data_IF_714767091402
#
_entry.id   IF_714767091402
#
_cell.length_a   1.000
_cell.length_b   1.000
_cell.length_c   1.000
_cell.angle_alpha   90.00
_cell.angle_beta   90.00
_cell.angle_gamma   90.00
#
_symmetry.space_group_name_H-M   'P 1'
#
loop_
_entity.id
_entity.type
_entity.pdbx_description
1 polymer ?
#
# COMPACT_ATOMS: atom_id res chain seq x y z
N UNK A 1 -2.85 -47.46 -17.90
CA UNK A 1 -2.35 -47.48 -19.06
C UNK A 1 -0.84 -47.12 -18.46
N UNK A 2 0.13 -48.12 -18.81
CA UNK A 2 1.46 -47.62 -18.45
C UNK A 2 2.16 -46.73 -19.93
N UNK A 3 2.85 -45.73 -19.32
CA UNK A 3 3.69 -45.17 -20.05
C UNK A 3 5.06 -45.77 -19.58
N UNK A 4 5.61 -46.31 -21.08
CA UNK A 4 7.31 -46.74 -20.81
C UNK A 4 8.26 -45.44 -21.56
N UNK A 5 8.81 -44.74 -20.73
CA UNK A 5 9.94 -43.52 -21.16
C UNK A 5 11.58 -44.80 -21.54
N UNK A 6 11.71 -44.21 -22.66
CA UNK A 6 12.83 -44.88 -23.44
C UNK A 6 13.67 -43.96 -22.72
N UNK A 7 14.92 -44.79 -21.97
CA UNK A 7 16.36 -44.09 -21.52
C UNK A 7 17.25 -44.16 -22.48
N UNK A 8 17.60 -43.47 -23.20
CA UNK A 8 18.77 -43.28 -24.30
C UNK A 8 20.16 -43.40 -22.94
N UNK A 9 20.82 -44.02 -23.53
CA UNK A 9 22.57 -44.17 -23.11
C UNK A 9 23.07 -43.31 -23.47
N UNK A 10 23.93 -42.66 -22.55
CA UNK A 10 25.10 -42.32 -22.32
C UNK A 10 26.27 -42.48 -21.28
N UNK A 11 27.78 -42.35 -21.99
CA UNK A 11 28.63 -43.50 -20.92
C UNK A 11 29.12 -42.85 -19.84
N UNK A 12 29.47 -43.56 -18.65
CA UNK A 12 29.75 -43.60 -17.23
C UNK A 12 30.95 -42.75 -17.32
N UNK A 13 30.38 -41.72 -16.05
CA UNK A 13 31.77 -41.31 -14.94
C UNK A 13 30.69 -41.26 -13.76
N UNK A 14 31.82 -41.84 -12.67
CA UNK A 14 31.31 -41.98 -11.77
C UNK A 14 30.29 -41.35 -10.69
N UNK A 15 29.22 -41.57 -10.47
CA UNK A 15 28.20 -41.17 -9.65
C UNK A 15 27.99 -42.12 -8.25
N UNK A 16 28.36 -42.03 -7.16
CA UNK A 16 28.23 -42.36 -5.86
C UNK A 16 26.31 -42.78 -6.01
N UNK A 17 26.18 -43.81 -5.86
CA UNK A 17 24.49 -43.91 -5.42
C UNK A 17 23.69 -43.19 -4.54
N UNK A 18 23.01 -42.43 -4.82
CA UNK A 18 22.31 -41.60 -4.03
C UNK A 18 21.21 -42.52 -2.76
N UNK A 19 21.00 -42.79 -1.98
CA UNK A 19 20.09 -43.90 -1.42
C UNK A 19 18.78 -43.08 -1.78
N UNK A 20 17.96 -43.58 -1.97
CA UNK A 20 16.35 -43.47 -2.22
C UNK A 20 15.88 -42.12 -1.60
N UNK A 21 16.41 -42.55 -0.06
CA UNK A 21 16.45 -41.42 1.40
C UNK A 21 16.72 -40.13 0.35
N UNK A 22 17.38 -39.89 -0.22
CA UNK A 22 18.19 -38.59 -0.24
C UNK A 22 17.23 -37.69 -1.73
N UNK A 23 16.77 -39.01 -2.28
CA UNK A 23 15.87 -38.50 -3.75
C UNK A 23 15.13 -37.99 -2.85
N UNK A 24 14.36 -38.48 -2.02
CA UNK A 24 12.68 -38.66 -1.02
C UNK A 24 13.16 -37.29 -0.92
N UNK A 25 14.11 -36.76 -0.22
CA UNK A 25 14.04 -35.62 0.92
C UNK A 25 14.48 -34.54 -0.40
N UNK A 26 15.02 -34.53 -1.61
CA UNK A 26 15.27 -33.35 -2.44
C UNK A 26 13.88 -33.51 -2.87
N UNK A 27 13.49 -34.02 -3.46
CA UNK A 27 11.78 -34.03 -3.82
C UNK A 27 11.16 -33.23 -2.77
N UNK A 28 10.75 -34.04 -1.73
CA UNK A 28 9.89 -32.99 -0.82
C UNK A 28 10.02 -31.51 -0.62
N UNK A 29 11.87 -31.49 -0.08
CA UNK A 29 12.39 -29.92 -0.19
C UNK A 29 12.41 -29.28 -1.47
N UNK A 30 12.05 -29.50 -2.47
CA UNK A 30 11.90 -28.93 -4.12
C UNK A 30 10.32 -28.73 -4.28
N UNK A 31 9.34 -29.74 -3.44
CA UNK A 31 7.90 -29.43 -3.34
C UNK A 31 7.46 -28.31 -2.09
N UNK A 32 8.39 -27.82 -1.05
CA UNK A 32 8.33 -27.16 -0.10
C UNK A 32 8.82 -25.56 -0.29
N UNK A 33 9.49 -25.91 -1.35
CA UNK A 33 10.01 -24.20 -1.57
C UNK A 33 8.90 -23.60 -3.03
N UNK A 34 8.09 -24.69 -3.73
CA UNK A 34 7.38 -24.29 -4.61
C UNK A 34 6.21 -24.03 -4.17
N UNK A 35 5.23 -24.24 -3.04
CA UNK A 35 4.45 -24.27 -2.31
C UNK A 35 4.44 -22.24 -1.89
N UNK A 36 5.33 -21.80 -1.64
CA UNK A 36 5.20 -20.63 -1.31
C UNK A 36 4.88 -18.94 -2.51
N UNK A 37 5.59 -19.45 -3.80
CA UNK A 37 5.55 -18.95 -4.95
C UNK A 37 4.01 -18.86 -5.34
N UNK A 38 3.34 -19.85 -5.36
CA UNK A 38 1.87 -20.38 -5.85
C UNK A 38 1.06 -20.00 -5.47
N UNK A 39 1.02 -20.36 -3.46
CA UNK A 39 0.24 -19.17 -2.70
C UNK A 39 0.16 -17.40 -2.48
N UNK A 40 1.69 -17.03 -3.44
CA UNK A 40 1.86 -15.20 -3.34
C UNK A 40 1.06 -15.03 -4.44
N UNK A 41 1.12 -16.18 -5.95
CA UNK A 41 0.07 -15.87 -7.09
C UNK A 41 -1.50 -15.86 -6.86
N UNK A 42 -1.53 -16.92 -6.17
CA UNK A 42 -3.15 -17.19 -5.70
C UNK A 42 -3.89 -16.14 -5.17
N UNK A 43 -2.69 -15.55 -4.25
CA UNK A 43 -3.88 -14.61 -3.14
C UNK A 43 -3.94 -13.13 -3.79
N UNK A 44 -2.65 -12.81 -4.64
CA UNK A 44 -2.42 -11.78 -5.64
C UNK A 44 -3.86 -11.45 -6.67
N UNK A 45 -4.07 -12.84 -7.08
CA UNK A 45 -5.26 -12.89 -8.35
C UNK A 45 -6.34 -12.78 -7.03
N UNK A 46 -6.57 -13.55 -6.30
CA UNK A 46 -7.92 -13.20 -5.64
C UNK A 46 -8.01 -11.63 -5.12
N UNK A 47 -6.92 -10.96 -4.57
CA UNK A 47 -7.27 -9.58 -4.78
C UNK A 47 -7.44 -8.88 -5.38
N UNK A 48 -7.00 -8.87 -6.62
CA UNK A 48 -7.28 -8.27 -8.03
C UNK A 48 -8.86 -8.46 -8.53
N UNK A 49 -9.23 -9.72 -8.12
CA UNK A 49 -10.53 -10.34 -8.50
C UNK A 49 -11.44 -9.39 -7.60
N UNK A 50 -11.10 -9.29 -6.10
CA UNK A 50 -12.08 -7.97 -5.47
C UNK A 50 -12.20 -7.13 -5.52
N UNK A 51 -11.21 -6.49 -6.11
CA UNK A 51 -10.96 -5.30 -6.68
C UNK A 51 -11.83 -5.09 -8.11
N UNK A 52 -11.79 -6.22 -8.74
CA UNK A 52 -12.41 -5.97 -9.77
C UNK A 52 -13.99 -5.85 -9.66
N UNK A 53 -14.66 -6.41 -8.50
CA UNK A 53 -15.91 -7.16 -8.20
C UNK A 53 -16.50 -8.22 -8.34
N UNK A 54 -15.36 -9.02 -9.11
CA UNK A 54 -15.70 -10.70 -9.21
C UNK A 54 -15.66 -11.68 -8.47
N UNK A 55 -16.50 -11.83 -7.43
CA UNK A 55 -16.44 -12.18 -6.69
C UNK A 55 -16.29 -13.85 -6.64
N UNK A 56 -16.84 -14.24 -7.56
CA UNK A 56 -16.30 -15.94 -7.52
C UNK A 56 -15.01 -16.14 -8.06
N UNK A 57 -14.83 -15.47 -9.06
CA UNK A 57 -12.78 -15.98 -9.06
C UNK A 57 -12.04 -15.49 -7.55
N UNK A 58 -12.57 -14.16 -6.55
CA UNK A 58 -11.93 -14.31 -5.57
C UNK A 58 -12.10 -15.07 -4.74
N UNK A 59 -13.06 -15.52 -4.62
CA UNK A 59 -13.38 -17.08 -3.64
C UNK A 59 -12.84 -18.02 -4.45
N UNK A 60 -12.78 -18.41 -5.43
CA UNK A 60 -11.92 -19.75 -6.00
C UNK A 60 -10.23 -19.52 -5.76
N UNK A 61 -9.68 -18.45 -5.97
CA UNK A 61 -8.59 -18.10 -5.73
C UNK A 61 -8.45 -18.21 -4.11
N UNK A 62 -9.12 -17.68 -3.33
CA UNK A 62 -8.63 -17.56 -1.69
C UNK A 62 -9.03 -19.22 -1.20
N UNK A 63 -10.02 -20.05 -1.62
CA UNK A 63 -9.73 -20.83 -1.47
C UNK A 63 -9.12 -22.10 -1.61
N UNK A 64 -8.27 -21.74 -2.42
CA UNK A 64 -6.84 -22.50 -3.25
C UNK A 64 -6.14 -22.16 -2.30
N UNK A 65 -6.25 -20.89 -1.59
CA UNK A 65 -5.02 -20.38 -0.53
C UNK A 65 -4.91 -21.10 0.46
N UNK A 66 -6.38 -21.18 1.17
CA UNK A 66 -6.84 -21.94 2.19
C UNK A 66 -6.23 -23.24 2.32
N UNK A 67 -6.40 -24.06 1.37
CA UNK A 67 -6.50 -25.42 0.94
C UNK A 67 -4.69 -25.59 1.11
N UNK A 68 -3.84 -24.91 0.75
CA UNK A 68 -2.46 -24.98 0.63
C UNK A 68 -1.86 -24.42 1.83
N UNK A 69 -2.90 -23.81 2.90
CA UNK A 69 -2.12 -23.66 4.68
C UNK A 69 -1.11 -23.01 4.75
N UNK A 70 -0.87 -22.11 3.65
CA UNK A 70 1.02 -21.19 3.62
C UNK A 70 0.10 -20.18 5.14
N UNK A 71 1.45 -19.64 4.80
CA UNK A 71 1.26 -18.18 6.27
C UNK A 71 0.15 -17.40 5.82
N UNK A 72 -0.34 -17.09 4.49
CA UNK A 72 -1.42 -16.16 3.77
C UNK A 72 -2.71 -17.06 4.03
N UNK A 73 -2.71 -17.98 4.95
CA UNK A 73 -4.17 -18.50 4.88
C UNK A 73 -5.10 -18.55 5.68
N UNK A 74 -4.36 -17.20 7.01
CA UNK A 74 -5.25 -16.44 8.09
C UNK A 74 -6.52 -15.34 7.08
N UNK A 75 -5.84 -14.44 6.32
CA UNK A 75 -6.01 -13.32 5.35
C UNK A 75 -6.63 -14.05 3.96
N UNK A 76 -6.16 -15.00 3.33
CA UNK A 76 -7.61 -15.51 2.41
C UNK A 76 -8.88 -16.47 3.08
N UNK A 77 -8.73 -16.67 4.50
CA UNK A 77 -9.85 -17.02 5.03
C UNK A 77 -10.65 -16.44 5.24
N UNK A 78 -10.15 -15.33 5.91
CA UNK A 78 -11.44 -13.80 5.90
C UNK A 78 -11.81 -13.58 4.09
N UNK A 79 -10.89 -13.29 3.71
CA UNK A 79 -11.56 -13.07 2.35
C UNK A 79 -12.22 -13.83 1.22
N UNK A 80 -12.00 -14.98 2.11
CA UNK A 80 -13.08 -16.01 1.28
C UNK A 80 -15.00 -16.04 1.73
N UNK A 81 -14.61 -15.58 3.38
CA UNK A 81 -15.75 -15.55 4.00
C UNK A 81 -16.53 -14.21 3.35
N UNK A 82 -15.63 -13.15 2.93
CA UNK A 82 -15.68 -11.72 2.45
C UNK A 82 -16.41 -11.86 1.25
N UNK A 83 -16.05 -12.87 0.36
CA UNK A 83 -16.71 -12.58 -1.59
C UNK A 83 -17.74 -13.68 -1.27
N UNK A 84 -17.77 -14.37 -0.41
CA UNK A 84 -19.08 -15.74 0.01
C UNK A 84 -20.25 -14.79 0.35
N UNK A 85 -20.10 -13.25 0.95
CA UNK A 85 -21.13 -12.88 1.78
C UNK A 85 -21.41 -11.91 0.56
N UNK A 86 -20.71 -11.54 -0.70
CA UNK A 86 -21.13 -10.61 -1.76
C UNK A 86 -21.52 -11.34 -2.45
N UNK A 87 -21.61 -12.78 -3.05
CA UNK A 87 -22.13 -13.53 -3.31
C UNK A 87 -23.67 -14.13 -2.56
N UNK A 88 -23.91 -13.52 -1.61
CA UNK A 88 -25.10 -13.56 -1.09
C UNK A 88 -24.89 -14.69 -0.38
N UNK A 89 -23.87 -15.51 -0.48
CA UNK A 89 -24.02 -16.91 0.17
C UNK A 89 -23.57 -16.88 2.09
N UNK A 90 -24.70 -16.24 2.59
CA UNK A 90 -24.34 -15.45 4.24
C UNK A 90 -23.59 -16.94 4.63
N UNK A 91 -24.82 -18.38 4.59
CA UNK A 91 -24.98 -18.96 5.75
C UNK A 91 -22.88 -19.90 5.56
N UNK A 92 -22.18 -19.96 4.55
CA UNK A 92 -21.69 -20.21 4.21
C UNK A 92 -20.23 -19.48 4.60
N UNK A 93 -20.11 -17.75 4.45
CA UNK A 93 -19.55 -16.94 4.81
C UNK A 93 -19.39 -16.88 6.24
N UNK A 94 -20.79 -16.98 7.42
CA UNK A 94 -20.63 -17.29 8.55
C UNK A 94 -19.83 -18.97 9.23
N UNK A 95 -19.99 -20.22 8.47
CA UNK A 95 -19.26 -21.18 8.85
C UNK A 95 -17.82 -20.97 8.12
N UNK A 96 -17.30 -19.88 7.46
CA UNK A 96 -16.03 -19.93 7.49
C UNK A 96 -15.54 -18.62 8.32
N UNK A 97 -16.34 -17.85 8.88
CA UNK A 97 -15.94 -17.07 9.90
C UNK A 97 -15.61 -18.24 11.24
N UNK A 98 -16.47 -18.39 11.46
CA UNK A 98 -16.46 -19.94 12.90
C UNK A 98 -14.98 -20.43 12.41
N UNK A 99 -14.72 -21.39 11.45
CA UNK A 99 -13.46 -21.86 11.10
C UNK A 99 -11.94 -20.85 11.20
N UNK A 100 -12.33 -19.55 10.71
CA UNK A 100 -11.01 -19.06 10.49
C UNK A 100 -11.10 -18.52 12.87
N UNK A 101 -12.12 -18.08 13.17
CA UNK A 101 -11.76 -17.94 14.84
C UNK A 101 -11.16 -19.19 15.40
N UNK A 102 -11.37 -20.28 15.14
CA UNK A 102 -11.00 -21.68 15.66
C UNK A 102 -9.54 -21.84 15.38
N UNK A 103 -9.11 -21.67 13.88
CA UNK A 103 -7.94 -22.09 13.61
C UNK A 103 -7.02 -20.87 13.82
N UNK A 104 -7.11 -19.79 13.82
CA UNK A 104 -6.29 -18.78 13.65
C UNK A 104 -6.61 -17.78 15.00
N UNK A 105 -6.76 -17.43 16.08
CA UNK A 105 -7.12 -17.01 17.39
C UNK A 105 -6.19 -15.86 17.54
N UNK A 106 -5.31 -15.88 17.06
CA UNK A 106 -4.06 -14.80 17.24
C UNK A 106 -3.65 -13.70 15.86
N UNK A 107 -4.63 -14.33 14.86
CA UNK A 107 -4.53 -13.55 13.79
C UNK A 107 -4.71 -12.02 13.53
N UNK A 108 -4.32 -10.82 13.03
CA UNK A 108 -3.86 -9.71 12.54
C UNK A 108 -5.57 -9.56 12.16
N UNK A 109 -5.96 -10.44 11.00
CA UNK A 109 -7.73 -10.46 10.48
C UNK A 109 -9.10 -10.68 11.33
N UNK A 110 -8.45 -11.06 12.86
CA UNK A 110 -9.82 -11.29 14.02
C UNK A 110 -10.59 -10.11 14.19
N UNK A 111 -9.91 -8.64 14.38
CA UNK A 111 -11.20 -7.85 14.65
C UNK A 111 -11.70 -7.90 13.06
N UNK A 112 -11.11 -7.78 12.12
CA UNK A 112 -11.94 -7.63 10.54
C UNK A 112 -12.97 -8.72 10.32
N UNK A 113 -12.42 -10.42 10.79
CA UNK A 113 -13.33 -11.05 10.64
C UNK A 113 -14.86 -11.07 11.85
N UNK A 114 -14.34 -10.71 13.11
CA UNK A 114 -15.85 -10.47 14.17
C UNK A 114 -16.72 -9.47 13.37
N UNK A 115 -16.04 -8.23 12.53
CA UNK A 115 -17.05 -7.19 12.04
C UNK A 115 -17.73 -8.21 11.07
N UNK A 116 -17.35 -8.54 10.13
CA UNK A 116 -17.40 -9.10 8.88
C UNK A 116 -18.98 -10.14 9.34
N UNK A 117 -18.42 -11.38 10.81
CA UNK A 117 -19.37 -11.66 11.30
C UNK A 117 -20.83 -11.23 12.11
N UNK A 118 -20.51 -10.22 12.27
CA UNK A 118 -21.82 -9.51 13.04
C UNK A 118 -22.15 -8.42 11.61
N UNK A 119 -21.70 -8.08 10.71
CA UNK A 119 -22.68 -7.94 9.18
C UNK A 119 -23.46 -9.03 8.49
N UNK A 120 -23.06 -10.45 8.99
CA UNK A 120 -23.33 -11.23 8.51
C UNK A 120 -25.12 -11.60 8.90
N UNK A 121 -24.76 -12.21 9.85
CA UNK A 121 -25.75 -12.24 10.70
C UNK A 121 -27.06 -11.62 10.80
N UNK A 122 -28.22 -11.78 10.45
CA UNK A 122 -29.47 -11.78 10.39
C UNK A 122 -29.81 -10.93 11.62
N UNK A 123 -30.75 -9.71 11.60
CA UNK A 123 -31.06 -9.00 12.87
C UNK A 123 -32.27 -9.91 13.44
N UNK A 124 -32.94 -10.99 13.04
CA UNK A 124 -33.95 -12.02 13.49
C UNK A 124 -33.51 -12.12 14.99
N UNK A 125 -33.59 -11.52 15.95
CA UNK A 125 -33.73 -12.11 17.16
C UNK A 125 -33.76 -13.17 17.43
N UNK A 126 -32.19 -14.14 18.17
CA UNK A 126 -32.37 -14.59 19.59
C UNK A 126 -30.38 -14.91 19.12
N UNK A 127 -29.69 -14.50 19.93
CA UNK A 127 -28.72 -14.48 20.46
C UNK A 127 -28.81 -15.65 20.91
N UNK A 128 -27.67 -16.67 20.31
CA UNK A 128 -27.44 -17.78 21.37
C UNK A 128 -26.16 -17.23 22.06
N UNK A 129 -26.38 -16.58 23.43
CA UNK A 129 -24.91 -16.39 24.12
C UNK A 129 -24.63 -17.44 24.46
N UNK A 130 -23.01 -17.47 23.87
CA UNK A 130 -22.06 -18.37 24.49
C UNK A 130 -21.51 -17.25 25.72
N UNK A 131 -21.12 -17.97 27.05
CA UNK A 131 -21.02 -17.61 28.07
C UNK A 131 -19.22 -16.47 27.95
N UNK A 132 -19.70 -15.03 27.66
CA UNK A 132 -18.77 -13.92 28.13
C UNK A 132 -19.50 -12.79 28.23
N UNK A 133 -19.20 -11.97 29.21
CA UNK A 133 -20.09 -10.80 29.27
C UNK A 133 -19.60 -10.03 28.46
N UNK A 134 -21.09 -10.29 27.77
CA UNK A 134 -21.91 -8.81 26.60
C UNK A 134 -21.64 -7.95 27.45
N UNK A 135 -20.67 -7.11 27.23
CA UNK A 135 -20.29 -5.54 27.65
C UNK A 135 -21.62 -4.66 27.39
N UNK A 136 -22.48 -4.39 27.83
CA UNK A 136 -23.14 -3.50 27.29
C UNK A 136 -23.41 -2.42 26.19
N UNK A 137 -21.96 -2.06 25.94
CA UNK A 137 -21.45 -1.27 24.99
C UNK A 137 -21.62 -2.45 23.42
N UNK A 138 -21.48 -3.61 23.74
CA UNK A 138 -21.36 -4.35 22.12
C UNK A 138 -23.18 -4.56 22.16
N UNK A 139 -24.02 -4.60 22.95
CA UNK A 139 -25.25 -4.73 22.81
C UNK A 139 -25.78 -3.42 22.09
N UNK A 140 -25.41 -2.30 22.79
CA UNK A 140 -26.07 -0.81 21.87
C UNK A 140 -25.48 -0.76 20.62
N UNK A 141 -23.93 -1.31 20.41
CA UNK A 141 -23.83 -1.30 18.75
C UNK A 141 -24.59 -2.06 18.04
N UNK A 142 -24.73 -3.23 17.95
CA UNK A 142 -26.01 -4.07 17.96
C UNK A 142 -27.34 -3.89 17.42
N UNK A 143 -27.91 -3.06 18.32
CA UNK A 143 -29.25 -2.01 18.29
C UNK A 143 -28.53 -0.82 16.98
N UNK A 144 -28.05 -0.21 17.44
CA UNK A 144 -27.45 1.07 16.57
C UNK A 144 -27.28 0.34 14.80
N UNK A 145 -26.88 -0.56 14.68
CA UNK A 145 -26.56 -1.26 13.61
C UNK A 145 -27.87 -2.01 13.03
N UNK A 146 -29.02 -2.50 14.06
CA UNK A 146 -30.53 -2.68 13.69
C UNK A 146 -30.83 -1.77 13.07
N UNK A 147 -31.13 -0.74 13.96
CA UNK A 147 -31.81 0.58 13.59
C UNK A 147 -31.14 1.31 12.54
N UNK A 148 -30.25 1.19 12.12
CA UNK A 148 -29.96 1.66 10.88
C UNK A 148 -30.19 0.80 9.43
N UNK A 149 -30.74 -0.30 9.85
CA UNK A 149 -30.95 -1.10 8.28
C UNK A 149 -32.51 -1.12 9.02
N UNK A 150 -33.11 -0.72 9.45
CA UNK A 150 -34.43 -0.79 9.75
C UNK A 150 -35.15 0.55 9.44
N UNK A 151 -34.56 0.95 10.69
CA UNK A 151 -35.78 2.53 10.69
C UNK A 151 -34.52 3.61 11.18
N UNK A 152 -33.85 4.12 9.71
CA UNK A 152 -32.38 4.98 10.00
C UNK A 152 -32.86 6.05 10.60
N UNK A 153 -33.66 6.81 10.54
CA UNK A 153 -34.43 8.13 10.75
C UNK A 153 -34.64 8.31 12.19
N UNK A 154 -34.73 7.09 13.19
CA UNK A 154 -35.11 6.98 14.47
C UNK A 154 -33.85 6.76 14.95
N UNK A 155 -33.15 6.26 14.10
CA UNK A 155 -31.01 6.33 14.72
C UNK A 155 -31.13 7.05 15.38
N UNK A 156 -30.76 8.12 14.01
CA UNK A 156 -30.17 9.43 13.65
C UNK A 156 -29.95 10.24 15.19
N UNK A 157 -31.51 10.72 16.03
CA UNK A 157 -31.26 11.44 17.47
C UNK A 157 -30.57 10.25 18.65
N UNK A 158 -30.16 9.13 18.41
CA UNK A 158 -29.72 7.99 19.32
C UNK A 158 -28.34 8.28 19.23
N UNK A 159 -27.44 8.23 17.56
CA UNK A 159 -26.65 8.25 17.37
C UNK A 159 -25.87 9.58 17.32
N UNK A 160 -26.39 10.78 17.12
CA UNK A 160 -26.21 11.99 17.94
C UNK A 160 -26.23 12.21 19.70
N UNK A 161 -26.74 11.59 19.87
CA UNK A 161 -26.88 11.35 21.24
C UNK A 161 -25.50 10.63 22.07
N UNK A 162 -24.97 9.27 21.15
CA UNK A 162 -23.79 8.86 21.84
C UNK A 162 -22.57 9.42 21.08
N UNK A 163 -22.83 10.27 20.08
CA UNK A 163 -22.18 10.89 20.03
C UNK A 163 -20.99 12.37 20.76
N UNK A 164 -22.22 12.56 21.43
CA UNK A 164 -22.15 13.80 22.50
C UNK A 164 -21.98 13.28 23.78
N UNK A 165 -22.30 12.14 24.11
CA UNK A 165 -23.01 11.57 25.54
C UNK A 165 -21.56 11.38 25.81
N UNK A 166 -21.34 10.73 27.14
CA UNK A 166 -20.47 9.82 27.86
C UNK A 166 -20.09 8.88 27.76
N UNK A 167 -20.50 8.24 26.38
CA UNK A 167 -20.37 6.68 25.59
C UNK A 167 -18.64 6.75 25.83
N UNK A 168 -18.37 5.75 25.63
CA UNK A 168 -17.01 5.02 25.16
C UNK A 168 -16.10 5.55 24.07
N UNK A 169 -15.11 5.64 23.51
CA UNK A 169 -14.35 5.78 22.13
C UNK A 169 -14.42 5.46 21.19
N UNK A 170 -14.59 3.94 21.57
CA UNK A 170 -15.01 3.02 21.01
C UNK A 170 -16.40 2.94 20.10
N UNK A 171 -17.60 3.06 21.37
CA UNK A 171 -18.89 3.20 20.87
C UNK A 171 -19.22 4.33 19.67
N UNK A 172 -18.64 5.57 20.26
CA UNK A 172 -18.48 6.73 19.67
C UNK A 172 -17.78 6.67 17.83
N UNK A 173 -17.10 6.01 17.65
CA UNK A 173 -15.99 5.87 16.30
C UNK A 173 -16.96 4.73 15.50
N UNK A 174 -17.94 3.47 16.49
CA UNK A 174 -18.76 2.74 15.80
C UNK A 174 -19.77 3.84 15.12
N UNK A 175 -20.40 4.23 16.01
CA UNK A 175 -21.61 5.39 15.64
C UNK A 175 -21.09 6.46 14.71
N UNK A 176 -19.74 7.15 13.99
CA UNK A 176 -19.54 8.00 13.01
C UNK A 176 -19.12 7.35 11.96
N UNK A 177 -18.51 5.57 12.31
CA UNK A 177 -18.98 4.85 11.46
C UNK A 177 -20.08 4.57 10.36
N UNK A 178 -20.80 3.82 11.08
CA UNK A 178 -22.54 4.14 11.06
C UNK A 178 -22.87 5.05 10.33
N UNK A 179 -22.75 6.26 10.75
CA UNK A 179 -23.57 7.53 10.01
C UNK A 179 -22.92 7.61 8.68
N UNK A 180 -21.17 7.06 8.52
CA UNK A 180 -20.99 7.30 6.79
C UNK A 180 -21.64 6.74 6.22
N UNK A 181 -21.92 5.42 6.77
CA UNK A 181 -22.33 4.32 5.50
C UNK A 181 -23.38 4.85 5.29
N UNK A 182 -24.54 6.04 5.47
CA UNK A 182 -25.86 6.03 5.97
C UNK A 182 -25.62 7.16 4.50
N UNK A 183 -26.63 6.90 3.34
CA UNK A 183 -27.18 8.30 2.57
C UNK A 183 -27.89 9.48 3.00
N UNK A 184 -28.26 9.18 4.16
CA UNK A 184 -28.87 10.02 5.18
C UNK A 184 -28.70 11.53 4.79
N UNK A 185 -29.51 12.45 4.29
CA UNK A 185 -28.93 14.43 4.18
C UNK A 185 -28.59 14.28 6.10
N UNK A 186 -29.32 13.35 6.43
CA UNK A 186 -29.17 14.16 8.30
C UNK A 186 -28.26 13.27 8.97
N UNK A 187 -27.54 12.34 8.41
CA UNK A 187 -26.10 11.38 8.96
C UNK A 187 -25.32 11.64 8.66
N UNK A 188 -24.96 12.75 7.19
CA UNK A 188 -24.12 13.62 6.87
C UNK A 188 -23.95 14.85 7.34
N UNK A 189 -25.06 15.76 8.30
CA UNK A 189 -25.10 16.60 8.86
C UNK A 189 -24.59 16.38 10.28
N UNK A 190 -25.03 15.58 10.97
CA UNK A 190 -24.37 14.94 11.94
C UNK A 190 -22.74 14.47 11.59
N UNK A 191 -22.26 13.98 10.93
CA UNK A 191 -20.84 13.41 10.47
C UNK A 191 -19.84 14.78 9.92
N UNK A 192 -21.00 15.81 9.14
CA UNK A 192 -20.15 17.53 9.54
C UNK A 192 -19.96 18.11 10.58
N UNK A 193 -20.92 17.52 11.17
CA UNK A 193 -20.76 18.58 12.85
C UNK A 193 -19.67 18.48 13.78
N UNK A 194 -19.45 16.61 13.73
CA UNK A 194 -18.51 16.12 14.30
C UNK A 194 -17.09 16.15 13.77
N UNK A 195 -17.22 16.64 12.23
CA UNK A 195 -15.83 17.28 11.49
C UNK A 195 -15.24 18.28 11.70
N UNK A 196 -15.96 19.18 12.35
CA UNK A 196 -15.99 20.79 12.49
C UNK A 196 -15.84 20.66 13.94
N UNK A 197 -15.63 19.49 14.79
CA UNK A 197 -15.10 19.47 16.45
C UNK A 197 -16.15 19.42 17.11
N UNK A 198 -17.39 19.80 16.95
CA UNK A 198 -18.59 19.69 18.02
C UNK A 198 -18.49 18.51 18.77
N UNK A 199 -17.98 17.25 18.50
CA UNK A 199 -17.85 15.92 19.38
C UNK A 199 -16.59 15.58 20.45
N UNK A 200 -15.63 16.61 20.21
CA UNK A 200 -14.56 16.70 20.43
C UNK A 200 -13.12 16.20 19.30
N UNK A 201 -11.74 16.80 19.85
CA UNK A 201 -11.17 16.32 18.79
C UNK A 201 -10.58 15.02 17.83
N UNK A 202 -11.01 14.29 18.56
CA UNK A 202 -10.37 12.42 18.42
C UNK A 202 -11.91 12.18 17.02
N UNK A 203 -13.01 12.61 17.25
CA UNK A 203 -13.89 12.23 16.67
C UNK A 203 -14.26 13.46 15.63
N UNK A 204 -13.37 14.53 15.69
CA UNK A 204 -13.04 15.28 14.48
C UNK A 204 -12.31 14.95 13.63
N UNK A 205 -11.22 13.95 14.11
CA UNK A 205 -10.56 13.10 13.01
C UNK A 205 -10.90 12.57 12.64
N UNK A 206 -11.58 11.72 12.89
CA UNK A 206 -12.46 9.97 12.28
C UNK A 206 -13.54 10.81 11.38
N UNK A 207 -14.40 11.81 11.76
CA UNK A 207 -15.08 12.14 10.87
C UNK A 207 -14.68 13.06 9.96
N UNK A 208 -13.76 13.26 10.10
CA UNK A 208 -12.49 14.14 8.86
C UNK A 208 -12.75 12.91 7.56
N UNK A 209 -11.77 11.55 8.15
CA UNK A 209 -11.43 10.62 7.31
C UNK A 209 -12.27 10.26 6.74
N UNK A 210 -13.80 9.63 7.43
CA UNK A 210 -14.71 9.09 6.62
C UNK A 210 -15.89 9.96 5.94
N UNK A 211 -15.37 11.67 5.86
CA UNK A 211 -15.78 12.29 4.83
C UNK A 211 -15.33 11.87 3.78
N UNK A 212 -14.17 11.71 3.85
CA UNK A 212 -13.08 11.73 2.71
C UNK A 212 -13.03 10.36 2.28
N UNK A 213 -13.65 8.82 2.88
CA UNK A 213 -13.94 8.02 2.10
C UNK A 213 -15.27 7.70 1.60
N UNK A 214 -16.61 8.21 2.43
CA UNK A 214 -17.78 7.77 2.21
C UNK A 214 -18.76 8.52 0.77
N UNK A 215 -17.99 9.98 0.99
CA UNK A 215 -18.88 10.72 -0.14
C UNK A 215 -18.00 11.31 -1.21
N UNK A 216 -16.74 10.31 -1.54
CA UNK A 216 -15.88 10.89 -2.41
C UNK A 216 -15.95 12.50 -3.02
N UNK A 217 -15.99 13.10 -3.90
CA UNK A 217 -15.88 14.57 -4.14
C UNK A 217 -16.68 15.28 -3.69
N UNK A 218 -18.47 14.35 -3.28
CA UNK A 218 -19.68 15.26 -2.95
C UNK A 218 -19.44 16.06 -1.32
N UNK A 219 -18.04 15.76 -0.44
CA UNK A 219 -17.98 16.02 0.78
C UNK A 219 -16.78 17.18 0.58
N UNK A 220 -16.06 17.65 -0.56
CA UNK A 220 -15.26 18.33 -1.30
C UNK A 220 -15.28 19.82 -0.03
N UNK A 221 -16.24 20.47 -0.53
CA UNK A 221 -16.72 21.99 -0.74
C UNK A 221 -16.87 22.04 1.86
N UNK A 222 -17.59 21.02 1.96
CA UNK A 222 -17.20 21.15 3.53
C UNK A 222 -15.76 20.69 3.88
N UNK A 223 -15.08 19.87 3.98
CA UNK A 223 -13.79 19.62 3.72
C UNK A 223 -12.41 21.23 3.61
N UNK A 224 -13.45 21.32 2.66
CA UNK A 224 -12.42 22.90 2.02
C UNK A 224 -13.20 24.25 3.57
N UNK A 225 -14.20 24.02 3.57
CA UNK A 225 -14.46 25.16 4.52
C UNK A 225 -13.53 24.55 6.20
N UNK A 226 -13.50 23.25 6.49
CA UNK A 226 -13.15 22.85 7.63
C UNK A 226 -11.50 23.13 7.54
N UNK A 227 -10.96 23.30 6.29
CA UNK A 227 -9.44 23.24 6.10
C UNK A 227 -9.32 25.34 6.37
N UNK A 228 -10.18 25.76 5.61
CA UNK A 228 -10.01 27.21 5.51
C UNK A 228 -10.15 28.13 7.45
N UNK A 229 -11.23 27.25 7.83
CA UNK A 229 -11.66 27.67 9.07
C UNK A 229 -10.65 27.31 10.60
N UNK A 230 -9.78 26.06 10.43
CA UNK A 230 -8.88 25.62 11.37
C UNK A 230 -7.67 26.11 11.62
N UNK A 231 -7.08 26.54 12.41
CA UNK A 231 -5.55 27.21 12.80
C UNK A 231 -5.19 25.37 13.19
N UNK A 232 -5.41 25.04 13.31
CA UNK A 232 -5.06 23.26 13.91
C UNK A 232 -4.24 22.84 12.43
N UNK A 233 -2.87 22.70 12.49
CA UNK A 233 -2.07 21.91 11.49
C UNK A 233 -2.41 20.46 11.31
N UNK A 234 -2.77 19.49 12.21
CA UNK A 234 -2.98 18.59 12.46
C UNK A 234 -4.13 17.87 11.68
N UNK A 235 -5.54 18.98 12.17
CA UNK A 235 -6.55 19.21 11.28
C UNK A 235 -6.53 19.33 9.72
N UNK A 236 -5.87 20.06 9.88
CA UNK A 236 -5.39 20.86 8.11
C UNK A 236 -5.08 19.23 7.32
N UNK A 237 -3.86 18.88 7.96
CA UNK A 237 -3.05 17.74 7.55
C UNK A 237 -4.15 16.76 6.67
N UNK A 238 -5.42 15.94 8.37
CA UNK A 238 -6.18 15.37 7.78
C UNK A 238 -6.84 15.79 6.83
N UNK A 239 -7.67 16.68 6.39
CA UNK A 239 -8.38 17.23 5.71
C UNK A 239 -7.27 17.17 4.45
N UNK A 240 -6.57 17.70 4.08
CA UNK A 240 -5.56 16.66 2.86
C UNK A 240 -5.39 15.66 2.59
N UNK A 241 -5.17 14.18 3.25
CA UNK A 241 -5.29 13.26 3.20
C UNK A 241 -6.82 13.15 2.71
N UNK A 242 -7.85 13.30 3.48
CA UNK A 242 -9.20 13.12 2.90
C UNK A 242 -9.52 13.83 1.74
N UNK A 243 -9.17 14.66 1.26
CA UNK A 243 -8.77 14.95 -0.52
C UNK A 243 -7.81 13.98 -1.19
N UNK A 244 -6.96 13.76 -0.62
CA UNK A 244 -6.45 12.61 -1.57
C UNK A 244 -6.89 11.61 -1.91
N UNK A 245 -7.90 10.91 -0.63
CA UNK A 245 -9.10 9.86 -0.79
C UNK A 245 -9.73 9.98 -1.60
N UNK A 246 -10.49 11.36 -1.33
CA UNK A 246 -11.69 11.46 -2.16
C UNK A 246 -11.47 11.76 -3.56
N UNK A 247 -10.38 11.59 -4.44
CA UNK A 247 -9.91 12.03 -5.45
C UNK A 247 -10.11 13.85 -5.67
N UNK A 248 -10.31 15.06 -4.69
CA UNK A 248 -10.12 16.10 -4.95
C UNK A 248 -9.02 17.17 -4.92
N UNK A 249 -8.31 16.27 -6.18
CA UNK A 249 -6.44 16.65 -6.66
C UNK A 249 -6.31 18.57 -6.82
N UNK A 250 -7.71 19.03 -7.23
CA UNK A 250 -7.65 20.68 -7.72
C UNK A 250 -7.77 21.09 -6.16
N UNK A 251 -8.17 20.66 -5.20
CA UNK A 251 -8.27 21.38 -3.92
C UNK A 251 -6.41 20.91 -3.16
N UNK A 252 -5.99 19.95 -3.14
CA UNK A 252 -4.79 19.67 -2.65
C UNK A 252 -3.75 20.83 -3.76
N UNK A 253 -3.62 20.63 -4.97
CA UNK A 253 -3.20 21.42 -6.02
C UNK A 253 -3.47 22.90 -5.54
N UNK A 254 -4.14 23.69 -4.86
CA UNK A 254 -4.64 25.21 -4.39
C UNK A 254 -3.91 25.12 -3.19
N UNK A 255 -4.10 24.12 -1.96
CA UNK A 255 -2.87 24.06 -0.84
C UNK A 255 -1.36 24.02 -1.03
N UNK A 256 -0.70 23.39 -2.10
CA UNK A 256 0.18 23.29 -1.91
C UNK A 256 0.86 24.37 -2.88
N UNK A 257 0.31 25.33 -3.50
CA UNK A 257 0.49 26.77 -4.02
C UNK A 257 0.04 27.74 -3.13
N UNK A 258 -0.75 28.04 -2.32
CA UNK A 258 -0.90 29.01 -1.33
C UNK A 258 -1.36 28.59 0.32
N UNK A 259 -1.12 27.93 0.65
CA UNK A 259 -0.54 27.35 2.18
C UNK A 259 0.68 28.20 2.63
N UNK A 260 0.24 28.54 3.72
CA UNK A 260 1.48 29.66 4.39
C UNK A 260 2.47 28.42 4.76
N UNK A 261 2.14 27.75 5.63
CA UNK A 261 2.91 26.77 6.18
C UNK A 261 3.60 25.78 5.19
N UNK A 262 5.11 26.02 5.29
CA UNK A 262 5.84 25.21 4.28
C UNK A 262 5.95 23.47 4.59
N UNK A 263 5.31 22.86 6.27
CA UNK A 263 4.92 21.73 6.27
C UNK A 263 3.80 21.55 5.35
N UNK A 264 3.02 21.96 5.65
CA UNK A 264 1.46 22.21 5.28
C UNK A 264 1.12 21.64 3.24
N UNK A 265 2.86 22.83 3.10
CA UNK A 265 2.53 22.90 1.29
C UNK A 265 3.42 21.85 0.92
N UNK A 266 4.21 21.08 2.00
CA UNK A 266 5.15 20.06 1.68
C UNK A 266 4.31 18.70 1.68
N UNK A 267 3.64 18.84 2.47
CA UNK A 267 2.20 17.20 3.23
C UNK A 267 1.62 17.60 1.81
N UNK A 268 1.05 18.51 1.01
CA UNK A 268 0.03 18.60 -0.16
C UNK A 268 0.61 18.61 -1.42
N UNK A 269 2.18 18.64 -1.45
CA UNK A 269 2.85 17.96 -2.68
C UNK A 269 2.98 16.77 -2.68
N UNK A 270 3.41 16.11 -1.44
CA UNK A 270 3.49 14.59 -0.91
C UNK A 270 2.27 13.87 -1.55
N UNK A 271 1.12 14.52 -1.35
CA UNK A 271 -0.11 13.76 -1.66
C UNK A 271 -0.19 14.41 -3.50
N UNK A 272 -0.05 14.96 -3.53
CA UNK A 272 0.34 15.41 -5.56
C UNK A 272 1.01 14.03 -6.17
N UNK A 273 2.09 13.82 -5.48
CA UNK A 273 2.71 12.63 -5.94
C UNK A 273 1.98 11.38 -5.80
N UNK A 274 1.66 11.04 -4.68
CA UNK A 274 0.40 9.82 -4.65
C UNK A 274 -0.08 10.26 -5.49
N UNK A 275 -0.67 10.91 -5.83
CA UNK A 275 -2.07 10.86 -6.54
C UNK A 275 -1.44 11.00 -8.45
N UNK A 276 -0.07 11.25 -8.71
CA UNK A 276 0.71 11.02 -9.75
C UNK A 276 0.49 12.05 -10.69
N UNK A 277 0.41 13.58 -9.97
CA UNK A 277 -0.09 14.59 -10.65
C UNK A 277 1.28 15.10 -11.36
N UNK A 278 1.66 14.59 -12.05
CA UNK A 278 3.41 14.97 -12.65
C UNK A 278 3.44 16.37 -13.55
N UNK A 279 2.58 16.54 -14.26
CA UNK A 279 2.38 17.90 -14.59
C UNK A 279 2.30 18.45 -13.73
N UNK A 280 1.63 19.11 -12.91
CA UNK A 280 1.18 19.75 -11.81
C UNK A 280 2.64 20.10 -10.86
N UNK A 281 2.91 18.72 -10.46
CA UNK A 281 4.17 19.03 -9.91
C UNK A 281 5.85 19.53 -10.33
N UNK A 282 6.01 19.30 -12.10
CA UNK A 282 6.96 19.89 -12.96
C UNK A 282 6.56 20.66 -12.81
N UNK A 283 5.27 21.40 -13.14
CA UNK A 283 5.10 23.25 -13.52
C UNK A 283 5.37 24.07 -12.24
N UNK A 284 4.76 23.43 -10.69
CA UNK A 284 5.15 23.88 -9.24
C UNK A 284 6.94 23.87 -9.54
N UNK A 285 7.43 22.92 -9.67
CA UNK A 285 9.09 23.08 -9.45
C UNK A 285 9.39 24.05 -10.55
N UNK A 286 8.83 24.58 -11.69
CA UNK A 286 9.94 25.40 -12.70
C UNK A 286 9.61 26.80 -12.16
N UNK A 287 8.47 26.88 -11.21
CA UNK A 287 8.12 28.35 -10.43
C UNK A 287 8.80 28.50 -9.14
N UNK A 288 8.79 27.67 -8.35
CA UNK A 288 9.37 27.26 -7.19
C UNK A 288 10.84 27.79 -7.00
N UNK A 289 11.41 28.67 -6.14
CA UNK A 289 12.57 29.45 -5.48
C UNK A 289 13.13 28.56 -4.46
N UNK A 290 12.39 28.33 -3.57
CA UNK A 290 12.83 27.54 -2.20
C UNK A 290 12.90 26.38 -2.20
N UNK A 291 14.85 25.99 -1.95
CA UNK A 291 15.05 24.64 -1.92
C UNK A 291 14.42 24.07 -1.32
N UNK A 292 13.94 23.92 0.04
CA UNK A 292 13.40 23.18 0.74
C UNK A 292 11.86 22.93 -0.26
N UNK A 293 11.37 23.26 -0.78
CA UNK A 293 10.30 22.97 -1.66
C UNK A 293 10.19 22.11 -2.46
N UNK A 294 11.43 22.84 -3.51
CA UNK A 294 12.16 22.25 -4.39
C UNK A 294 12.65 20.63 -4.18
N UNK A 295 12.97 20.97 -3.24
CA UNK A 295 13.26 18.80 -2.72
C UNK A 295 11.95 17.98 -2.72
N UNK A 296 11.28 18.91 -1.54
CA UNK A 296 9.79 18.29 -1.56
C UNK A 296 9.26 17.86 -2.85
N UNK A 297 9.17 18.47 -4.12
CA UNK A 297 8.64 18.26 -5.30
C UNK A 297 9.28 17.38 -6.18
N UNK A 298 11.00 17.29 -6.29
CA UNK A 298 11.77 15.83 -6.68
C UNK A 298 10.98 14.52 -5.73
N UNK A 299 10.72 14.47 -4.47
CA UNK A 299 10.30 13.69 -3.94
C UNK A 299 8.96 13.11 -3.93
N UNK A 300 8.35 13.98 -4.20
CA UNK A 300 6.54 14.06 -4.89
C UNK A 300 6.48 13.11 -6.31
N UNK A 301 7.70 14.12 -7.03
CA UNK A 301 7.85 13.33 -8.34
C UNK A 301 8.03 11.74 -8.44
N UNK A 302 9.30 11.53 -7.48
CA UNK A 302 9.56 9.97 -7.44
C UNK A 302 8.74 8.91 -6.96
N UNK A 303 8.09 9.48 -6.32
CA UNK A 303 6.82 8.72 -6.04
C UNK A 303 5.51 8.30 -7.21
N UNK A 304 5.40 9.64 -7.81
CA UNK A 304 4.24 10.18 -8.95
C UNK A 304 5.29 8.82 -10.40
N UNK A 305 6.45 8.40 -9.80
CA UNK A 305 7.23 7.70 -10.91
C UNK A 305 7.06 8.67 -12.25
N UNK A 306 7.89 9.92 -12.20
CA UNK A 306 7.62 10.67 -13.23
C UNK A 306 9.26 10.64 -13.54
N UNK A 307 10.19 9.86 -14.48
CA UNK A 307 11.47 9.43 -14.58
C UNK A 307 11.93 10.58 -15.33
N UNK A 308 10.96 11.06 -16.29
CA UNK A 308 11.59 12.38 -17.70
C UNK A 308 11.81 13.58 -16.76
N UNK A 309 11.20 13.94 -15.91
CA UNK A 309 11.20 15.04 -15.58
C UNK A 309 12.69 15.48 -14.19
N UNK A 310 12.44 14.09 -13.61
CA UNK A 310 13.80 13.42 -12.97
C UNK A 310 14.83 13.70 -13.67
N UNK A 311 15.01 13.02 -14.84
CA UNK A 311 16.18 12.97 -15.49
C UNK A 311 16.39 14.73 -15.98
N UNK A 312 15.48 15.26 -16.44
CA UNK A 312 15.47 16.44 -16.93
C UNK A 312 16.09 17.55 -16.07
N UNK A 313 16.12 17.25 -14.55
CA UNK A 313 16.45 18.19 -13.79
C UNK A 313 17.97 17.29 -13.12
N UNK A 314 17.95 16.25 -13.32
CA UNK A 314 19.99 15.15 -12.71
C UNK A 314 20.82 16.29 -13.54
N UNK A 315 19.89 17.03 -14.98
CA UNK A 315 21.36 17.12 -16.46
C UNK A 315 21.29 18.50 -16.26
N UNK A 316 20.33 18.91 -15.59
CA UNK A 316 19.98 20.54 -16.01
C UNK A 316 19.75 21.70 -14.80
N UNK A 317 19.33 20.63 -13.88
CA UNK A 317 19.11 21.98 -12.72
C UNK A 317 20.77 22.70 -12.20
N UNK A 318 20.42 23.98 -12.23
CA UNK A 318 21.34 24.86 -11.29
C UNK A 318 22.20 24.08 -10.05
N UNK A 319 21.25 23.61 -9.09
CA UNK A 319 21.58 23.15 -7.75
C UNK A 319 22.28 21.54 -7.96
N UNK A 320 23.52 21.44 -7.31
CA UNK A 320 23.98 19.98 -7.14
C UNK A 320 23.29 18.81 -6.60
N UNK A 321 22.54 19.65 -5.24
CA UNK A 321 21.76 18.69 -4.23
C UNK A 321 20.69 18.43 -4.86
N UNK A 322 19.76 19.03 -5.85
CA UNK A 322 18.24 19.54 -6.59
C UNK A 322 18.66 18.00 -7.78
N UNK A 323 20.07 18.02 -8.37
CA UNK A 323 20.70 17.15 -8.78
C UNK A 323 20.50 15.62 -8.91
N UNK A 324 21.18 15.51 -7.39
CA UNK A 324 21.62 14.44 -6.62
C UNK A 324 20.32 14.03 -6.24
N UNK A 325 19.46 14.84 -5.79
CA UNK A 325 17.90 13.92 -5.55
C UNK A 325 17.29 13.33 -6.95
N UNK A 326 17.26 14.11 -7.50
CA UNK A 326 16.89 13.97 -8.66
C UNK A 326 17.00 12.31 -9.10
N UNK A 327 18.81 11.90 -9.33
CA UNK A 327 19.69 10.86 -9.55
C UNK A 327 18.84 9.64 -8.46
N UNK A 328 18.72 10.33 -7.14
CA UNK A 328 18.67 9.21 -5.90
C UNK A 328 16.92 8.54 -6.52
N UNK A 329 15.96 9.81 -6.96
CA UNK A 329 14.55 9.51 -7.33
C UNK A 329 14.44 8.57 -8.62
N UNK A 330 15.86 8.72 -9.57
CA UNK A 330 15.96 7.64 -10.93
C UNK A 330 16.31 6.24 -10.52
N UNK A 331 17.06 6.29 -9.34
CA UNK A 331 17.40 5.08 -8.78
C UNK A 331 16.49 4.15 -8.02
N UNK A 332 15.42 4.62 -7.03
CA UNK A 332 14.21 4.32 -6.82
C UNK A 332 13.00 3.32 -8.18
N UNK A 333 13.04 4.77 -9.05
CA UNK A 333 12.14 4.32 -10.15
C UNK A 333 12.55 3.02 -10.86
N UNK A 334 13.03 2.43 -10.28
CA UNK A 334 14.08 1.00 -11.03
C UNK A 334 14.26 0.70 -12.75
N UNK A 335 15.26 -0.43 -12.51
CA UNK A 335 15.93 -0.42 -13.80
C UNK A 335 15.47 -0.21 -15.33
N UNK A 336 14.15 -0.79 -15.46
CA UNK A 336 13.43 -0.71 -16.45
C UNK A 336 13.10 0.77 -16.88
N UNK A 337 12.54 1.78 -16.14
CA UNK A 337 11.87 2.95 -16.53
C UNK A 337 13.16 4.00 -16.12
N UNK A 338 14.26 3.40 -15.63
CA UNK A 338 15.21 5.07 -15.53
C UNK A 338 16.51 4.32 -15.72
N UNK A 339 16.85 3.32 -15.94
CA UNK A 339 18.27 2.42 -15.85
C UNK A 339 19.11 3.48 -17.02
N UNK A 340 18.64 3.10 -18.56
CA UNK A 340 19.39 3.90 -19.45
C UNK A 340 19.20 5.58 -19.07
N UNK A 341 18.48 6.40 -18.32
CA UNK A 341 18.89 7.28 -18.22
C UNK A 341 20.06 7.90 -17.31
N UNK A 342 20.07 7.01 -16.22
CA UNK A 342 20.63 6.99 -15.12
C UNK A 342 22.11 6.90 -15.68
N UNK A 343 22.48 6.15 -16.72
CA UNK A 343 23.58 5.82 -17.67
C UNK A 343 24.05 7.27 -18.89
N UNK A 344 22.78 7.66 -19.21
CA UNK A 344 23.23 8.66 -20.31
C UNK A 344 23.42 9.97 -19.37
N UNK A 345 23.26 10.14 -17.54
CA UNK A 345 23.66 11.31 -17.57
C UNK A 345 25.12 10.83 -16.82
N UNK A 346 24.89 9.67 -16.04
CA UNK A 346 26.82 9.27 -15.84
C UNK A 346 27.74 9.86 -16.98
N UNK A 347 27.71 9.32 -18.08
CA UNK A 347 28.35 9.27 -19.50
C UNK A 347 28.69 11.57 -19.41
N UNK A 348 27.42 12.33 -19.34
CA UNK A 348 27.59 13.54 -19.67
C UNK A 348 28.12 14.07 -18.47
N UNK A 349 28.10 13.58 -17.32
CA UNK A 349 28.31 14.74 -15.81
C UNK A 349 29.90 14.33 -16.43
N UNK A 350 30.50 15.44 -14.90
CA UNK A 350 31.46 15.72 -14.74
C UNK A 350 32.07 16.35 -12.77
N UNK A 351 31.21 16.27 -12.62
CA UNK A 351 31.11 16.29 -11.00
C UNK A 351 30.94 15.13 -10.36
N UNK A 352 32.05 14.66 -9.78
CA UNK A 352 32.43 13.50 -9.22
C UNK A 352 31.44 12.74 -8.49
N UNK A 353 30.66 13.69 -7.54
CA UNK A 353 29.53 13.39 -6.63
C UNK A 353 28.41 12.65 -7.02
N UNK A 354 28.08 13.65 -8.42
CA UNK A 354 26.43 13.24 -8.83
C UNK A 354 27.22 11.83 -9.75
N UNK A 355 28.31 11.81 -10.28
CA UNK A 355 28.78 10.49 -10.94
C UNK A 355 28.99 9.06 -9.58
N UNK A 356 29.09 9.48 -8.30
CA UNK A 356 29.06 8.83 -7.25
C UNK A 356 27.14 8.66 -7.35
N UNK A 357 26.63 9.54 -6.80
CA UNK A 357 25.26 9.16 -7.07
C UNK A 357 24.59 8.25 -8.19
N UNK A 358 25.16 8.28 -9.39
CA UNK A 358 24.24 7.74 -10.50
C UNK A 358 24.73 5.80 -10.11
N UNK A 359 26.03 5.83 -9.30
CA UNK A 359 26.81 4.84 -9.57
C UNK A 359 25.21 3.86 -8.10
N UNK A 360 25.54 4.88 -7.06
CA UNK A 360 24.16 4.27 -6.13
C UNK A 360 23.19 4.23 -6.54
N UNK A 361 22.52 5.06 -7.41
CA UNK A 361 21.34 5.06 -8.16
C UNK A 361 21.34 3.62 -8.93
N UNK A 362 22.20 2.99 -9.85
CA UNK A 362 21.94 2.12 -10.54
C UNK A 362 22.73 0.47 -9.61
N UNK A 363 23.04 1.14 -8.57
CA UNK A 363 23.15 -0.21 -7.59
C UNK A 363 21.77 -0.50 -6.44
N UNK A 364 20.91 0.91 -6.30
CA UNK A 364 19.46 0.63 -6.09
C UNK A 364 18.88 -0.20 -6.85
N UNK A 365 18.96 0.15 -8.16
CA UNK A 365 18.22 -0.71 -9.34
C UNK A 365 18.76 -2.42 -9.58
N UNK A 366 19.44 -2.67 -8.57
CA UNK A 366 20.16 -4.17 -8.82
C UNK A 366 20.77 -4.14 -10.58
N UNK A 367 21.60 -3.27 -11.24
CA UNK A 367 21.69 -3.01 -12.33
C UNK A 367 23.08 -2.99 -12.59
N UNK A 368 24.04 -4.53 -12.17
CA UNK A 368 25.15 -4.99 -12.39
C UNK A 368 25.63 -4.70 -13.61
N UNK A 369 24.69 -5.14 -14.72
CA UNK A 369 25.58 -4.54 -16.31
C UNK A 369 25.50 -3.29 -16.37
N UNK A 370 25.22 -2.37 -15.82
CA UNK A 370 25.47 -1.20 -16.09
C UNK A 370 26.72 -0.55 -15.05
N UNK A 371 26.49 -1.05 -14.52
CA UNK A 371 27.94 -0.93 -13.55
C UNK A 371 29.42 -1.58 -13.69
N UNK A 372 28.72 -3.03 -14.36
CA UNK A 372 30.67 -3.36 -15.19
C UNK A 372 30.50 -2.33 -16.26
N UNK A 373 29.52 -2.32 -16.94
CA UNK A 373 30.31 -1.35 -18.11
C UNK A 373 30.75 -0.18 -18.08
N UNK A 374 30.44 0.55 -16.51
CA UNK A 374 31.10 1.80 -16.14
C UNK A 374 32.51 1.31 -15.48
N UNK A 375 32.40 0.34 -14.77
CA UNK A 375 34.46 -0.50 -14.14
C UNK A 375 34.90 -0.78 -15.30
N UNK A 376 34.21 -0.95 -16.51
CA UNK A 376 35.51 -1.61 -17.50
C UNK A 376 36.25 0.02 -18.65
N UNK A 377 34.74 0.67 -18.54
CA UNK A 377 35.70 1.87 -19.08
C UNK A 377 36.02 3.03 -18.23
N UNK A 378 35.70 3.20 -17.04
CA UNK A 378 35.79 4.20 -16.15
C UNK A 378 37.51 4.49 -16.09
N UNK A 379 37.70 5.79 -16.31
CA UNK A 379 39.33 5.99 -16.43
C UNK A 379 39.94 6.82 -14.57
N UNK A 380 38.64 7.32 -14.11
CA UNK A 380 38.85 7.88 -12.90
C UNK A 380 39.08 6.78 -11.98
N UNK A 381 40.39 6.83 -10.60
CA UNK A 381 40.58 5.67 -10.29
C UNK A 381 39.70 5.29 -9.34
N UNK A 382 39.21 6.41 -8.52
CA UNK A 382 37.85 6.94 -7.34
C UNK A 382 36.24 6.23 -7.90
N UNK A 383 35.85 6.53 -8.67
CA UNK A 383 35.08 5.99 -9.66
C UNK A 383 34.73 4.93 -10.19
N UNK A 384 35.91 4.20 -10.27
CA UNK A 384 36.29 2.85 -10.88
C UNK A 384 36.34 2.16 -9.16
N UNK A 385 37.02 2.50 -8.56
CA UNK A 385 36.62 1.45 -7.14
C UNK A 385 35.60 1.52 -6.56
N UNK A 386 34.69 2.68 -6.40
CA UNK A 386 33.42 2.76 -6.28
C UNK A 386 32.11 2.09 -7.22
N UNK A 387 32.76 2.02 -8.15
CA UNK A 387 31.41 0.84 -9.20
C UNK A 387 32.18 -0.69 -8.55
N UNK A 388 33.42 -0.79 -8.40
CA UNK A 388 33.84 -2.15 -8.21
C UNK A 388 33.56 -2.67 -6.62
N UNK A 389 33.37 -2.00 -6.01
CA UNK A 389 32.70 -1.89 -4.51
C UNK A 389 31.44 -2.07 -4.57
N UNK A 390 30.62 -1.77 -5.37
CA UNK A 390 29.18 -1.91 -5.46
C UNK A 390 28.72 -3.07 -6.06
N UNK A 391 29.43 -3.35 -7.04
CA UNK A 391 29.36 -4.75 -7.83
C UNK A 391 29.92 -5.70 -6.52
N UNK A 392 30.94 -5.31 -5.82
CA UNK A 392 30.96 -6.76 -4.64
C UNK A 392 30.18 -6.90 -3.46
N UNK A 393 29.13 -6.19 -3.42
CA UNK A 393 27.75 -6.22 -2.93
C UNK A 393 26.75 -6.65 -3.32
N UNK A 394 26.62 -7.09 -4.99
CA UNK A 394 25.80 -7.73 -5.25
C UNK A 394 25.63 -8.96 -5.54
N UNK A 395 24.79 -9.53 -5.28
CA UNK A 395 24.36 -11.18 -5.99
C UNK A 395 23.51 -11.42 -6.91
N UNK A 396 24.74 -10.99 -8.09
CA UNK A 396 24.05 -10.77 -9.59
C UNK A 396 25.46 -11.79 -10.19
N UNK A 397 24.89 -12.38 -11.54
CA UNK A 397 25.94 -13.16 -12.49
C UNK A 397 27.03 -11.92 -13.26
N UNK A 398 26.56 -10.81 -13.49
CA UNK A 398 27.29 -10.03 -14.33
C UNK A 398 27.87 -9.68 -13.29
N UNK A 399 28.17 -9.11 -12.03
CA UNK A 399 29.09 -9.04 -10.96
C UNK A 399 30.03 -9.96 -10.73
N UNK A 400 29.75 -11.27 -10.56
CA UNK A 400 30.73 -12.33 -10.31
C UNK A 400 31.31 -12.59 -11.13
N UNK A 401 30.71 -12.09 -12.83
CA UNK A 401 31.62 -13.09 -13.53
C UNK A 401 32.90 -11.58 -13.92
N UNK A 402 32.34 -10.27 -13.18
CA UNK A 402 33.26 -9.01 -13.93
C UNK A 402 34.98 -9.58 -12.42
N UNK A 403 34.30 -9.71 -11.06
CA UNK A 403 35.12 -9.76 -10.29
C UNK A 403 36.06 -11.06 -10.41
N UNK A 404 35.61 -12.09 -11.42
CA UNK A 404 36.43 -13.44 -11.82
C UNK A 404 37.60 -12.88 -12.79
N UNK A 405 37.20 -11.83 -13.37
CA UNK A 405 38.09 -11.32 -14.73
C UNK A 405 39.09 -10.19 -14.19
N UNK A 406 38.56 -9.52 -12.93
CA UNK A 406 39.77 -8.58 -12.27
C UNK A 406 41.11 -9.77 -11.96
N UNK A 407 40.26 -10.82 -11.13
CA UNK A 407 41.54 -11.45 -10.67
C UNK A 407 42.33 -12.62 -11.60
N UNK A 408 41.71 -12.62 -13.14
CA UNK A 408 42.93 -13.06 -13.94
C UNK A 408 43.40 -12.50 -15.04
N UNK A 409 43.26 -11.36 -14.76
CA UNK A 409 44.22 -10.02 -14.87
C UNK A 409 45.65 -9.50 -14.43
#
# INVERSE_FOLDING_TARGET
>A
GLAVLAIAAAPAMGIAARSLDEVVLLASAASEQAAPAKDAELYERGTSALDSGDWASAADSFQQVVKMGGSRADGALYWLAYARNKQGRRDEALAILREFSAKFPKSSWGKEARALELEIRPSSGRAVLGESSTDDEDLKLMAINSLMNTEPERAMPLLEKVLNGPASPKLKERALFVLSQSGSTRARGILADAARGKSGPDLQEKAIHYLGVSGGRSNGELLEEIYASTPNREIKEKVLHAFMVSGNKDRILAAARGEKSPELRASAVHWLGTMGARAELWQMYRSETSTAVKESLIHAMSIAGDTEHLAEIARTDGDTAARAKAIHGLGIAGRERSGAALLAIYRGEKNLELRKAVLHGLFIQNNARALVDIARTETDPNLKAEAVHRLSLMHDKDATDYMLEILNR
#
